data_IF_923682948115
#
_entry.id   IF_923682948115
#
_cell.length_a   1.000
_cell.length_b   1.000
_cell.length_c   1.000
_cell.angle_alpha   90.00
_cell.angle_beta   90.00
_cell.angle_gamma   90.00
#
_symmetry.space_group_name_H-M   'P 1'
#
loop_
_entity.id
_entity.type
_entity.pdbx_description
1 polymer ?
#
# COMPACT_ATOMS: atom_id res chain seq x y z
N UNK A 1 -17.87 3.85 -26.32
CA UNK A 1 -16.69 4.22 -26.10
C UNK A 1 -17.20 5.07 -24.52
N UNK A 2 -16.45 5.03 -23.51
CA UNK A 2 -17.07 5.07 -21.88
C UNK A 2 -17.30 6.62 -22.38
N UNK A 3 -17.83 7.55 -21.43
CA UNK A 3 -18.32 8.72 -20.87
C UNK A 3 -17.06 9.34 -19.89
N UNK A 4 -17.18 10.79 -19.88
CA UNK A 4 -16.29 11.45 -19.03
C UNK A 4 -16.42 10.94 -17.38
N UNK A 5 -17.76 11.16 -17.50
CA UNK A 5 -18.14 10.34 -15.90
C UNK A 5 -18.28 8.98 -15.03
N UNK A 6 -17.92 8.12 -16.54
CA UNK A 6 -17.70 6.65 -16.01
C UNK A 6 -17.20 6.25 -15.47
N UNK A 7 -17.02 5.12 -14.02
CA UNK A 7 -15.98 4.76 -13.74
C UNK A 7 -15.26 3.95 -14.77
N UNK A 8 -13.97 4.07 -14.25
CA UNK A 8 -12.92 3.48 -15.14
C UNK A 8 -12.75 2.25 -15.49
N UNK A 9 -13.59 1.43 -14.31
CA UNK A 9 -13.76 -0.02 -13.89
C UNK A 9 -15.44 -0.85 -14.18
N UNK A 10 -15.78 -0.88 -14.91
CA UNK A 10 -17.45 -1.37 -15.11
C UNK A 10 -18.29 -2.47 -14.23
N UNK A 11 -17.39 -2.69 -13.12
CA UNK A 11 -18.22 -3.38 -12.60
C UNK A 11 -18.92 -1.89 -11.28
N UNK A 12 -18.59 -0.87 -11.23
CA UNK A 12 -19.81 0.47 -11.06
C UNK A 12 -20.26 0.92 -12.62
N UNK A 13 -21.50 1.23 -12.23
CA UNK A 13 -22.00 2.16 -13.57
C UNK A 13 -22.70 3.80 -12.97
N UNK A 14 -23.15 3.78 -12.21
CA UNK A 14 -22.96 5.44 -11.51
C UNK A 14 -24.77 5.13 -11.35
N UNK A 15 -25.03 4.09 -11.32
CA UNK A 15 -26.62 4.43 -10.72
C UNK A 15 -26.78 3.85 -9.62
N UNK A 16 -25.64 3.22 -8.95
CA UNK A 16 -25.68 2.22 -7.66
C UNK A 16 -26.32 3.04 -6.50
N UNK A 17 -26.59 2.63 -5.18
CA UNK A 17 -26.56 3.26 -4.18
C UNK A 17 -25.44 3.15 -3.29
N UNK A 18 -25.55 3.78 -2.45
CA UNK A 18 -24.18 3.96 -1.47
C UNK A 18 -23.70 2.54 -1.06
N UNK A 19 -24.93 1.74 -0.54
CA UNK A 19 -24.98 0.57 -0.59
C UNK A 19 -24.68 -0.61 -1.25
N UNK A 20 -25.01 -0.72 -2.14
CA UNK A 20 -24.61 -1.32 -3.74
C UNK A 20 -22.95 -1.08 -3.92
N UNK A 21 -22.56 0.02 -3.90
CA UNK A 21 -21.07 0.55 -3.93
C UNK A 21 -20.48 -0.38 -3.46
N UNK A 22 -20.45 0.36 -1.96
CA UNK A 22 -20.04 -0.71 -0.81
C UNK A 22 -19.91 -2.09 -1.31
N UNK A 23 -20.75 -2.77 -1.20
CA UNK A 23 -21.27 -4.35 -1.65
C UNK A 23 -20.49 -4.39 -2.90
N UNK A 24 -20.42 -3.74 -3.68
CA UNK A 24 -19.44 -4.51 -4.61
C UNK A 24 -18.02 -3.66 -4.95
N UNK A 25 -17.89 -2.85 -3.81
CA UNK A 25 -16.43 -2.84 -3.64
C UNK A 25 -15.69 -3.99 -2.69
N UNK A 26 -16.46 -4.67 -1.96
CA UNK A 26 -15.61 -5.64 -0.88
C UNK A 26 -15.72 -7.17 -1.83
N UNK A 27 -16.77 -7.35 -3.05
CA UNK A 27 -16.85 -8.42 -3.54
C UNK A 27 -15.74 -8.09 -4.71
N UNK A 28 -15.31 -6.99 -5.41
CA UNK A 28 -14.20 -7.08 -6.27
C UNK A 28 -12.70 -7.29 -5.02
N UNK A 29 -12.50 -6.56 -3.80
CA UNK A 29 -11.76 -6.58 -2.99
C UNK A 29 -11.75 -8.00 -2.68
N UNK A 30 -12.44 -9.21 -2.51
CA UNK A 30 -12.80 -10.77 -1.74
C UNK A 30 -11.77 -10.97 -3.29
N UNK A 31 -12.33 -11.23 -4.25
CA UNK A 31 -12.51 -11.99 -5.78
C UNK A 31 -10.79 -11.80 -5.74
N UNK A 32 -10.59 -9.83 -5.97
CA UNK A 32 -8.90 -9.78 -6.20
C UNK A 32 -7.89 -10.53 -5.45
N UNK A 33 -8.39 -10.75 -3.75
CA UNK A 33 -7.58 -11.75 -2.63
C UNK A 33 -7.27 -13.10 -2.66
N UNK A 34 -8.40 -13.48 -3.62
CA UNK A 34 -8.34 -14.77 -3.79
C UNK A 34 -7.14 -15.38 -4.59
N UNK A 35 -7.42 -14.60 -5.92
CA UNK A 35 -6.29 -14.83 -6.72
C UNK A 35 -5.10 -14.82 -6.64
N UNK A 36 -4.76 -13.09 -5.57
CA UNK A 36 -3.60 -12.71 -5.58
C UNK A 36 -3.03 -14.04 -4.45
N UNK A 37 -4.46 -14.58 -3.21
CA UNK A 37 -3.36 -15.88 -2.64
C UNK A 37 -2.99 -17.00 -3.48
N UNK A 38 -3.90 -17.41 -4.43
CA UNK A 38 -3.33 -18.26 -5.35
C UNK A 38 -1.68 -18.22 -6.17
N UNK A 39 -1.89 -17.26 -6.92
CA UNK A 39 -0.55 -16.51 -7.26
C UNK A 39 0.65 -16.87 -6.17
N UNK A 40 0.38 -16.37 -5.17
CA UNK A 40 1.13 -16.11 -3.92
C UNK A 40 1.75 -17.88 -4.01
N UNK A 41 0.94 -18.38 -3.77
CA UNK A 41 1.12 -19.79 -3.53
C UNK A 41 1.66 -20.57 -4.35
N UNK A 42 2.06 -20.54 -5.53
CA UNK A 42 2.26 -20.74 -6.98
C UNK A 42 3.73 -20.58 -6.80
N UNK A 43 4.02 -19.11 -6.33
CA UNK A 43 5.53 -18.68 -6.26
C UNK A 43 5.87 -18.52 -4.99
N UNK A 44 5.62 -19.25 -3.79
CA UNK A 44 6.31 -19.70 -2.62
C UNK A 44 6.22 -18.03 -1.74
N UNK A 45 5.33 -17.11 -1.91
CA UNK A 45 5.18 -15.84 -1.14
C UNK A 45 3.71 -15.97 -0.73
N UNK A 46 3.74 -15.84 0.66
CA UNK A 46 2.70 -15.76 1.35
C UNK A 46 2.26 -14.25 1.56
N UNK A 47 0.92 -14.75 2.26
CA UNK A 47 0.11 -13.25 2.36
C UNK A 47 -0.05 -12.09 1.42
N UNK A 48 0.05 -12.35 -0.29
CA UNK A 48 -0.64 -11.38 -0.96
C UNK A 48 -1.85 -11.18 -0.96
N UNK A 49 -1.89 -10.06 -0.95
CA UNK A 49 -3.46 -9.20 -0.77
C UNK A 49 -3.18 -7.84 -1.66
N UNK A 50 -4.18 -7.07 -1.98
CA UNK A 50 -4.49 -5.71 -2.41
C UNK A 50 -3.78 -4.90 -1.17
N UNK A 51 -3.24 -4.79 -0.06
CA UNK A 51 -2.59 -3.87 0.89
C UNK A 51 -1.29 -4.20 0.55
N UNK A 52 -1.04 -5.38 0.88
CA UNK A 52 0.75 -5.94 0.37
C UNK A 52 0.99 -5.10 -0.91
N UNK A 53 0.47 -4.63 -2.04
CA UNK A 53 1.11 -3.71 -3.21
C UNK A 53 1.08 -2.25 -2.45
N UNK A 54 -0.17 -1.75 -1.72
CA UNK A 54 0.44 -0.40 -0.84
C UNK A 54 1.30 -0.46 0.14
N UNK A 55 1.55 -1.41 0.82
CA UNK A 55 3.17 -1.71 1.39
C UNK A 55 4.10 -1.70 0.84
N UNK A 56 4.32 -2.18 -0.27
CA UNK A 56 5.71 -2.32 -1.30
C UNK A 56 5.48 -0.74 -1.84
N UNK A 57 4.35 0.37 -2.24
CA UNK A 57 4.90 0.86 -2.66
C UNK A 57 4.96 1.95 -2.05
N UNK A 58 4.77 1.88 -0.78
CA UNK A 58 5.15 3.09 0.41
C UNK A 58 6.59 2.69 0.89
N UNK A 59 6.96 1.63 1.19
CA UNK A 59 8.52 1.19 1.23
C UNK A 59 9.30 0.94 -0.30
N UNK A 60 8.71 0.97 -1.48
CA UNK A 60 10.08 1.33 -2.08
C UNK A 60 10.08 3.17 -2.08
N UNK A 61 9.04 3.51 -1.95
CA UNK A 61 9.44 5.43 -1.98
C UNK A 61 10.28 5.71 -1.01
N UNK A 62 9.78 5.04 -0.13
CA UNK A 62 10.82 5.17 1.42
C UNK A 62 12.51 5.03 1.41
N UNK A 63 12.65 3.49 0.43
CA UNK A 63 13.83 3.52 0.53
C UNK A 63 14.90 4.46 -0.60
N UNK A 64 13.64 4.99 -1.94
CA UNK A 64 14.73 5.45 -2.63
C UNK A 64 14.72 7.24 -2.17
N UNK A 65 14.39 7.38 -0.91
CA UNK A 65 14.50 8.74 -0.16
C UNK A 65 13.69 10.26 -0.05
N UNK A 66 12.31 9.21 -0.94
CA UNK A 66 11.01 10.22 -0.79
C UNK A 66 10.50 10.49 0.62
N UNK A 67 10.39 11.98 0.76
CA UNK A 67 9.76 12.60 1.66
C UNK A 67 8.25 11.86 2.53
N UNK A 68 8.36 11.32 3.86
CA UNK A 68 7.57 10.90 4.09
C UNK A 68 6.21 11.51 3.67
N UNK A 69 6.25 13.32 4.20
CA UNK A 69 4.88 14.23 3.95
C UNK A 69 4.37 13.43 2.72
N UNK A 70 5.46 13.61 1.51
CA UNK A 70 4.52 13.00 0.24
C UNK A 70 3.98 11.82 0.10
N UNK A 71 4.79 11.01 0.90
CA UNK A 71 4.53 9.42 0.81
C UNK A 71 3.16 9.07 1.39
N UNK A 72 2.77 9.95 2.60
CA UNK A 72 1.57 9.88 3.68
C UNK A 72 0.66 10.86 2.16
N UNK A 73 0.89 12.01 1.87
CA UNK A 73 -0.18 12.68 0.87
C UNK A 73 -0.33 11.53 -0.35
N UNK A 74 0.02 10.91 -0.77
CA UNK A 74 -0.05 9.68 -2.00
C UNK A 74 -0.36 8.93 -1.95
N UNK A 75 -1.13 8.45 -0.38
CA UNK A 75 -1.08 7.36 0.16
C UNK A 75 -3.17 7.92 0.39
N UNK A 76 -3.33 9.55 0.26
CA UNK A 76 -4.63 9.85 1.09
C UNK A 76 -4.75 9.93 2.42
N UNK A 77 -3.84 10.01 2.94
CA UNK A 77 -3.78 9.42 4.70
C UNK A 77 -4.25 10.72 5.13
N UNK A 78 -5.11 11.20 5.86
CA UNK A 78 -5.67 12.57 5.97
C UNK A 78 -4.81 12.66 7.99
N UNK A 79 -4.30 11.29 8.31
CA UNK A 79 -3.90 11.58 9.52
C UNK A 79 -2.42 10.78 9.39
N UNK A 80 -1.14 11.52 9.57
CA UNK A 80 0.27 11.15 9.62
C UNK A 80 0.52 9.99 10.75
N UNK A 81 -0.25 10.05 11.72
CA UNK A 81 0.14 8.65 12.60
C UNK A 81 -0.12 7.31 11.58
N UNK A 82 -0.88 7.52 10.85
CA UNK A 82 -1.55 5.77 10.10
C UNK A 82 -0.29 5.37 9.18
N UNK A 83 -0.01 6.58 8.74
CA UNK A 83 1.24 6.85 7.78
C UNK A 83 2.81 6.21 9.07
N UNK A 84 2.68 6.64 9.79
CA UNK A 84 4.31 6.27 10.72
C UNK A 84 4.07 5.06 11.41
N UNK A 85 3.01 4.01 11.79
CA UNK A 85 2.41 2.86 11.76
C UNK A 85 3.08 2.03 10.63
N UNK A 86 2.78 2.42 9.72
CA UNK A 86 3.70 1.66 8.30
C UNK A 86 5.27 1.85 8.27
N UNK A 87 5.43 2.92 8.73
CA UNK A 87 7.02 3.42 8.51
C UNK A 87 8.21 3.02 10.05
N UNK A 88 7.36 2.99 11.24
CA UNK A 88 8.13 2.75 12.51
C UNK A 88 9.21 1.25 12.27
N UNK A 89 8.83 0.34 11.79
CA UNK A 89 9.68 -0.87 11.27
C UNK A 89 11.13 -0.48 10.52
N UNK A 90 10.27 0.50 9.71
CA UNK A 90 11.64 0.81 8.71
C UNK A 90 13.08 2.25 9.93
N UNK A 91 12.41 2.77 10.40
CA UNK A 91 13.16 3.91 10.99
C UNK A 91 13.99 2.86 12.04
N UNK A 92 13.81 1.21 12.73
CA UNK A 92 14.60 0.85 13.37
C UNK A 92 16.00 0.88 12.37
N UNK A 93 15.65 0.51 11.18
CA UNK A 93 17.09 0.07 10.33
C UNK A 93 18.17 0.72 10.03
N UNK A 94 17.31 1.78 9.67
CA UNK A 94 18.07 3.52 9.27
C UNK A 94 18.97 3.90 10.28
N UNK A 95 17.84 3.69 11.96
CA UNK A 95 18.63 4.26 13.12
C UNK A 95 19.90 3.09 13.21
N UNK A 96 19.85 1.69 13.13
CA UNK A 96 20.95 0.97 13.07
C UNK A 96 22.28 0.97 12.10
N UNK A 97 21.89 1.40 11.04
CA UNK A 97 22.79 1.67 10.39
C UNK A 97 23.51 3.03 10.43
N UNK A 98 22.73 3.93 11.16
CA UNK A 98 23.35 5.25 11.39
C UNK A 98 24.23 5.30 12.16
N UNK A 99 23.77 4.28 13.41
CA UNK A 99 24.58 4.15 14.67
C UNK A 99 26.00 3.44 14.66
N UNK A 100 25.69 2.23 13.26
CA UNK A 100 27.06 1.40 12.79
C UNK A 100 27.75 2.60 12.34
N UNK A 101 27.83 3.25 11.64
CA UNK A 101 29.04 4.46 10.91
C UNK A 101 29.42 5.54 11.96
N UNK A 102 28.40 5.93 13.40
CA UNK A 102 28.71 7.33 13.80
C UNK A 102 29.56 6.20 15.10
N UNK A 103 29.67 4.66 15.20
CA UNK A 103 30.44 4.10 16.02
C UNK A 103 31.20 3.42 15.22
N UNK A 104 31.89 3.27 14.32
CA UNK A 104 33.05 3.05 13.13
C UNK A 104 34.18 3.92 13.82
N UNK A 105 34.93 4.05 14.90
CA UNK A 105 35.74 4.73 15.06
C UNK A 105 37.49 4.37 14.50
N UNK A 106 37.15 3.62 13.62
CA UNK A 106 38.51 2.59 12.66
C UNK A 106 39.20 2.15 13.75
N UNK A 107 40.16 1.39 13.10
CA UNK A 107 42.03 0.62 13.75
C UNK A 107 42.33 2.02 13.10
#
# INVERSE_FOLDING_TARGET
>A
DKQPDSYIFGFLKGDETAMQISMRIRDVISCCNKYLRKIGKAIGIAGLSTYTARHSYATVLKRSGTNIAYISESLGHNDLKTTENYLASFEKEERVKNAKILTNFGE
#
